data_IF_415039688816
#
_entry.id   IF_415039688816
#
_cell.length_a   1.000
_cell.length_b   1.000
_cell.length_c   1.000
_cell.angle_alpha   90.00
_cell.angle_beta   90.00
_cell.angle_gamma   90.00
#
_symmetry.space_group_name_H-M   'P 1'
#
loop_
_entity.id
_entity.type
_entity.pdbx_description
1 polymer ?
#
# COMPACT_ATOMS: atom_id res chain seq x y z
N UNK A 1 7.15 16.65 -40.39
CA UNK A 1 7.71 17.16 -39.52
C UNK A 1 7.07 15.49 -38.53
N UNK A 2 8.15 14.28 -38.19
CA UNK A 2 7.47 13.12 -38.04
C UNK A 2 7.62 13.44 -35.84
N UNK A 3 7.05 13.01 -35.30
CA UNK A 3 6.88 12.37 -34.15
C UNK A 3 6.18 11.20 -34.02
N UNK A 4 7.39 10.22 -34.22
CA UNK A 4 7.62 8.67 -33.77
C UNK A 4 6.95 9.16 -32.36
N UNK A 5 5.92 8.70 -31.43
CA UNK A 5 6.12 8.45 -30.03
C UNK A 5 5.40 7.12 -29.64
N UNK A 6 6.01 6.08 -30.57
CA UNK A 6 5.79 4.55 -30.04
C UNK A 6 6.45 4.72 -28.67
N UNK A 7 6.38 4.96 -27.80
CA UNK A 7 6.64 5.17 -26.51
C UNK A 7 7.17 3.59 -25.21
N UNK A 8 8.35 2.92 -26.50
CA UNK A 8 8.95 1.46 -26.31
C UNK A 8 8.79 1.94 -24.49
N UNK A 9 8.63 0.76 -23.66
CA UNK A 9 8.33 0.99 -22.48
C UNK A 9 10.04 1.13 -22.22
N UNK A 10 10.05 1.96 -21.46
CA UNK A 10 11.08 2.95 -20.90
C UNK A 10 12.15 1.53 -20.33
N UNK A 11 13.70 0.56 -20.92
CA UNK A 11 13.59 -0.69 -20.91
C UNK A 11 14.76 -1.10 -19.67
N UNK A 12 14.90 0.21 -18.78
CA UNK A 12 15.27 0.21 -17.48
C UNK A 12 14.07 0.31 -16.22
N UNK A 13 12.97 0.09 -16.50
CA UNK A 13 11.67 0.12 -15.59
C UNK A 13 11.64 -1.38 -14.90
N UNK A 14 12.50 -1.20 -13.81
CA UNK A 14 12.59 -2.27 -13.07
C UNK A 14 11.50 -2.05 -12.02
N UNK A 15 10.42 -3.66 -12.24
CA UNK A 15 9.20 -4.07 -11.32
C UNK A 15 10.10 -4.42 -10.13
N UNK A 16 9.48 -3.97 -9.00
CA UNK A 16 9.99 -5.33 -7.87
C UNK A 16 8.29 -6.14 -7.65
N UNK A 17 8.22 -7.55 -8.11
CA UNK A 17 7.22 -8.00 -7.21
C UNK A 17 7.51 -8.36 -5.99
N UNK A 18 6.59 -8.37 -4.91
CA UNK A 18 6.68 -8.47 -3.46
C UNK A 18 7.54 -10.20 -3.60
N UNK A 19 8.04 -10.48 -2.32
CA UNK A 19 8.53 -11.54 -1.99
C UNK A 19 7.13 -13.20 -1.84
N UNK A 20 7.43 -14.18 -2.00
CA UNK A 20 5.96 -14.97 -2.01
C UNK A 20 5.80 -15.48 -0.53
N UNK A 21 6.57 -15.36 0.22
CA UNK A 21 6.37 -15.02 1.93
C UNK A 21 6.02 -14.23 2.43
N UNK A 22 5.61 -12.84 1.43
CA UNK A 22 5.26 -11.62 1.45
C UNK A 22 3.36 -12.05 1.71
N UNK A 23 3.36 -12.78 0.01
CA UNK A 23 2.17 -12.92 -0.13
C UNK A 23 1.05 -13.27 0.64
N UNK A 24 1.83 -14.70 0.71
CA UNK A 24 1.49 -15.82 1.93
C UNK A 24 0.75 -15.34 3.43
N UNK A 25 1.31 -14.38 3.58
CA UNK A 25 1.29 -13.13 4.99
C UNK A 25 -0.05 -12.52 4.89
N UNK A 26 -0.61 -11.86 3.57
CA UNK A 26 -1.90 -11.51 3.23
C UNK A 26 -2.99 -11.95 3.33
N UNK A 27 -2.55 -13.55 2.91
CA UNK A 27 -3.82 -14.73 3.09
C UNK A 27 -4.14 -14.71 4.17
N UNK A 28 -3.54 -14.37 5.67
CA UNK A 28 -3.60 -14.69 6.76
C UNK A 28 -4.09 -13.14 7.23
N UNK A 29 -4.56 -12.27 6.41
CA UNK A 29 -4.68 -10.75 6.90
C UNK A 29 -6.18 -10.23 6.98
N UNK A 30 -6.42 -9.63 7.34
CA UNK A 30 -8.06 -8.99 7.42
C UNK A 30 -7.59 -7.92 5.77
N UNK A 31 -8.48 -8.55 4.79
CA UNK A 31 -8.86 -8.12 3.34
C UNK A 31 -8.61 -6.66 3.34
N UNK A 32 -8.06 -6.26 2.49
CA UNK A 32 -7.94 -4.61 2.54
C UNK A 32 -8.21 -3.99 1.02
N UNK A 33 -9.79 -4.16 1.17
CA UNK A 33 -10.68 -3.81 0.41
C UNK A 33 -11.94 -3.03 1.19
N UNK A 34 -12.96 -2.46 0.39
CA UNK A 34 -14.33 -1.63 1.14
C UNK A 34 -14.80 -2.04 2.23
N UNK A 35 -14.85 -3.74 1.80
CA UNK A 35 -15.75 -4.21 3.45
C UNK A 35 -14.59 -4.26 4.70
N UNK A 36 -13.82 -3.46 4.60
CA UNK A 36 -12.67 -3.50 5.81
C UNK A 36 -13.17 -3.02 6.93
N UNK A 37 -13.66 -2.86 8.39
CA UNK A 37 -14.10 -1.96 8.99
C UNK A 37 -12.91 -1.79 9.99
N UNK A 38 -13.17 -0.42 9.78
CA UNK A 38 -11.88 0.64 10.83
C UNK A 38 -12.93 0.97 12.24
N UNK A 39 -11.76 1.00 13.07
CA UNK A 39 -12.18 1.22 14.43
C UNK A 39 -12.83 2.04 14.42
N UNK A 40 -12.80 3.71 13.95
CA UNK A 40 -13.65 4.61 13.90
C UNK A 40 -15.18 4.89 13.30
N UNK A 41 -15.56 3.41 13.03
CA UNK A 41 -16.46 2.77 12.36
C UNK A 41 -16.90 3.22 10.76
N UNK A 42 -15.59 4.11 10.29
CA UNK A 42 -15.70 4.69 8.88
C UNK A 42 -15.19 3.54 8.00
N UNK A 43 -16.23 3.45 7.16
CA UNK A 43 -15.96 2.57 5.56
C UNK A 43 -15.30 3.46 4.36
N UNK A 44 -14.37 3.16 3.53
CA UNK A 44 -13.62 3.45 2.57
C UNK A 44 -14.12 2.71 1.68
N UNK A 45 -13.91 3.69 0.42
CA UNK A 45 -13.98 2.99 -1.05
C UNK A 45 -12.63 2.79 -1.53
N UNK A 46 -11.67 3.21 -0.98
CA UNK A 46 -10.21 2.61 -1.45
C UNK A 46 -9.37 2.51 -0.32
N UNK A 47 -9.17 1.34 -0.24
CA UNK A 47 -8.04 0.98 1.38
C UNK A 47 -6.92 0.72 0.75
N UNK A 48 -5.41 1.28 1.15
CA UNK A 48 -4.45 1.03 1.01
C UNK A 48 -4.03 0.17 2.21
N UNK A 49 -3.41 -1.16 1.83
CA UNK A 49 -2.69 -1.79 2.49
C UNK A 49 -0.96 -2.37 2.36
N UNK A 50 -0.50 -2.11 3.47
CA UNK A 50 0.96 -2.05 3.30
C UNK A 50 1.75 -3.34 3.95
N UNK A 51 2.28 -4.22 3.70
CA UNK A 51 2.80 -4.98 4.81
C UNK A 51 4.40 -4.87 4.52
N UNK A 52 4.97 -4.83 5.28
CA UNK A 52 6.30 -4.28 5.63
C UNK A 52 7.41 -5.12 6.35
N UNK A 53 8.74 -6.11 5.65
CA UNK A 53 9.31 -7.08 6.38
C UNK A 53 10.28 -6.56 7.27
N UNK A 54 9.97 -5.08 7.34
CA UNK A 54 10.88 -4.03 8.36
C UNK A 54 10.45 -2.89 8.36
N UNK A 55 10.79 -2.15 9.59
CA UNK A 55 10.43 -0.38 9.42
C UNK A 55 10.82 0.29 8.62
N UNK A 56 10.17 1.09 7.29
CA UNK A 56 10.99 1.49 6.06
C UNK A 56 10.43 3.17 6.32
N UNK A 57 11.23 4.32 6.10
CA UNK A 57 10.80 5.44 5.54
C UNK A 57 9.04 5.33 4.75
N UNK A 58 7.90 5.59 5.28
CA UNK A 58 6.84 5.69 4.24
C UNK A 58 6.35 6.90 4.65
N UNK A 59 5.87 7.24 3.62
CA UNK A 59 4.64 8.48 3.68
C UNK A 59 3.40 7.97 3.05
N UNK A 60 2.40 8.47 3.86
CA UNK A 60 0.77 8.52 2.73
C UNK A 60 0.32 9.44 2.46
N UNK A 61 -0.25 10.02 2.19
CA UNK A 61 -0.88 10.83 1.97
C UNK A 61 -2.95 10.28 1.71
N UNK A 62 -4.31 10.75 1.95
CA UNK A 62 -5.12 10.22 1.55
C UNK A 62 -6.07 11.10 1.88
N UNK A 63 -6.48 11.49 0.45
CA UNK A 63 -7.34 12.41 -0.15
C UNK A 63 -6.74 14.07 0.09
N UNK A 64 -5.06 14.07 -0.16
CA UNK A 64 -4.88 15.35 0.13
C UNK A 64 -4.69 15.49 1.77
N UNK A 65 -4.80 14.74 2.26
CA UNK A 65 -4.57 14.91 4.10
C UNK A 65 -3.39 13.96 4.35
N UNK A 66 -2.33 14.12 4.91
CA UNK A 66 -1.29 13.42 5.38
C UNK A 66 -1.52 12.13 6.45
N UNK A 67 -1.44 11.40 6.49
CA UNK A 67 -1.46 10.14 7.62
C UNK A 67 -0.66 9.97 7.97
N UNK A 68 -0.74 9.91 9.47
CA UNK A 68 0.19 10.18 10.79
C UNK A 68 0.73 8.32 11.12
N UNK A 69 1.47 7.37 10.82
CA UNK A 69 1.86 6.51 10.68
C UNK A 69 2.78 6.05 12.20
N UNK A 70 2.03 5.82 13.46
CA UNK A 70 2.45 5.37 14.59
C UNK A 70 3.18 4.75 14.98
N UNK A 71 4.94 4.61 14.52
CA UNK A 71 5.30 3.52 14.39
C UNK A 71 5.67 3.41 15.45
N UNK A 72 5.80 4.30 16.73
CA UNK A 72 6.79 4.14 18.46
C UNK A 72 5.60 3.20 18.98
N UNK A 73 4.61 3.09 18.45
CA UNK A 73 3.17 1.94 19.24
C UNK A 73 2.97 1.05 18.46
N UNK A 74 3.49 0.44 18.44
CA UNK A 74 2.62 -0.77 16.88
C UNK A 74 1.70 -1.52 17.61
N UNK A 75 0.43 -2.13 17.70
CA UNK A 75 -0.24 -2.57 17.78
C UNK A 75 0.50 -4.41 17.77
N UNK A 76 -0.12 -5.45 18.70
CA UNK A 76 -0.04 -6.58 18.07
C UNK A 76 -0.89 -7.48 17.66
N UNK A 77 -0.36 -8.24 16.22
CA UNK A 77 -1.54 -8.64 15.67
C UNK A 77 -2.50 -7.80 15.28
N UNK A 78 -3.44 -8.21 14.23
CA UNK A 78 -4.66 -6.94 13.23
C UNK A 78 -5.63 -7.55 14.15
N UNK A 79 -7.07 -6.37 14.85
CA UNK A 79 -8.13 -6.40 15.76
C UNK A 79 -8.60 -7.12 14.94
N UNK A 80 -9.79 -7.82 15.99
CA UNK A 80 -10.74 -8.49 14.67
C UNK A 80 -11.99 -7.42 15.18
N UNK A 81 -12.10 -7.00 15.84
CA UNK A 81 -12.85 -5.39 16.08
C UNK A 81 -12.62 -4.61 15.21
N UNK A 82 -11.77 -4.25 14.02
CA UNK A 82 -11.47 -3.28 13.13
C UNK A 82 -10.34 -2.24 13.73
N UNK A 83 -9.83 -1.78 12.35
CA UNK A 83 -8.18 -1.41 11.82
C UNK A 83 -8.08 -0.06 12.28
N UNK A 84 -7.31 0.69 13.12
CA UNK A 84 -7.21 1.62 13.05
C UNK A 84 -6.52 2.14 11.84
N UNK A 85 -7.01 3.52 10.96
CA UNK A 85 -6.56 4.31 10.12
C UNK A 85 -5.21 4.56 10.40
N UNK A 86 -3.47 4.12 9.67
CA UNK A 86 -2.51 4.71 9.60
C UNK A 86 -1.70 4.03 11.17
N UNK A 87 -2.44 2.97 11.40
CA UNK A 87 -1.92 2.74 12.91
C UNK A 87 -0.71 1.28 12.09
N UNK A 88 0.06 0.94 12.41
CA UNK A 88 0.83 -0.39 11.95
C UNK A 88 0.80 -1.17 13.00
N UNK A 89 0.32 -2.47 13.02
CA UNK A 89 0.57 -3.16 13.68
C UNK A 89 1.27 -4.88 13.50
N UNK A 90 1.91 -5.21 14.57
CA UNK A 90 2.80 -6.47 14.29
C UNK A 90 2.08 -7.56 13.97
N UNK A 91 2.71 -8.92 12.91
CA UNK A 91 2.07 -10.07 12.52
C UNK A 91 3.75 -10.67 12.21
N UNK A 92 3.64 -11.11 13.28
CA UNK A 92 5.18 -11.85 13.29
C UNK A 92 6.49 -11.13 13.25
N UNK A 93 7.29 -11.70 12.05
CA UNK A 93 7.80 -10.44 11.87
C UNK A 93 7.82 -9.06 11.37
N UNK A 94 7.00 -9.12 10.58
CA UNK A 94 6.36 -8.32 9.58
C UNK A 94 5.09 -6.90 9.98
N UNK A 95 5.40 -6.05 10.09
CA UNK A 95 4.29 -4.52 9.53
C UNK A 95 3.28 -4.52 8.62
N UNK A 96 2.35 -4.06 9.22
CA UNK A 96 0.23 -4.08 8.51
C UNK A 96 0.59 -2.96 9.07
N UNK A 97 -0.07 -1.74 7.61
CA UNK A 97 -0.89 -0.88 7.88
C UNK A 97 -1.90 -0.74 7.02
N UNK A 98 -3.12 -0.44 7.66
CA UNK A 98 -4.14 -0.35 6.63
C UNK A 98 -4.63 1.30 6.47
N UNK A 99 -5.11 1.83 5.31
CA UNK A 99 -5.21 3.48 5.20
C UNK A 99 -6.26 3.17 4.55
N UNK A 100 -7.62 4.31 4.76
CA UNK A 100 -8.45 4.28 3.76
C UNK A 100 -8.96 5.62 3.19
N UNK A 101 -9.40 5.90 1.91
CA UNK A 101 -9.55 6.78 1.61
C UNK A 101 -10.38 6.75 0.53
N UNK A 102 -11.44 8.19 0.24
CA UNK A 102 -12.88 8.31 -0.33
C UNK A 102 -11.99 8.07 -1.90
N UNK A 103 -11.53 8.97 -2.44
CA UNK A 103 -10.94 8.99 -3.89
C UNK A 103 -9.62 8.15 -3.88
N UNK A 104 -8.63 8.56 -4.03
CA UNK A 104 -6.96 8.21 -4.24
C UNK A 104 -5.83 8.53 -2.36
N UNK A 105 -4.58 7.89 -2.82
CA UNK A 105 -3.57 7.83 -2.33
C UNK A 105 -2.28 8.18 -3.22
N UNK A 106 -1.76 8.98 -2.49
CA UNK A 106 -0.20 9.21 -2.75
C UNK A 106 0.58 8.31 -1.67
N UNK A 107 1.54 7.73 -2.27
CA UNK A 107 2.30 6.74 -1.03
C UNK A 107 3.92 7.04 -1.79
N UNK A 108 4.84 7.24 -0.50
CA UNK A 108 6.54 7.72 -1.10
C UNK A 108 6.46 6.18 0.00
N UNK A 109 7.56 5.65 -0.92
CA UNK A 109 8.76 4.24 -0.08
C UNK A 109 10.18 4.79 0.04
N UNK A 110 10.54 4.77 0.93
CA UNK A 110 11.97 4.47 1.12
C UNK A 110 12.57 3.41 0.30
N UNK A 111 11.73 2.33 -0.08
CA UNK A 111 12.38 1.20 -0.67
C UNK A 111 11.17 0.19 -1.15
N UNK A 112 11.93 0.27 -2.35
CA UNK A 112 10.76 -1.16 -2.99
C UNK A 112 10.86 -2.71 -2.37
N UNK A 113 11.78 -3.47 -2.00
CA UNK A 113 12.19 -4.53 -1.38
C UNK A 113 11.58 -4.71 -0.55
N UNK A 114 10.71 -5.69 0.22
CA UNK A 114 10.59 -6.24 1.67
C UNK A 114 9.12 -5.75 1.56
N UNK A 115 8.38 -4.92 0.50
CA UNK A 115 7.11 -4.42 0.39
C UNK A 115 6.12 -5.24 0.00
N UNK A 116 5.17 -5.23 0.41
CA UNK A 116 3.88 -5.55 -0.32
C UNK A 116 2.68 -4.34 -0.81
N UNK A 117 2.69 -3.64 -1.51
CA UNK A 117 1.78 -2.67 -1.49
C UNK A 117 -0.13 -3.33 -2.16
N UNK A 118 -0.92 -3.35 -1.47
CA UNK A 118 -2.36 -3.82 -1.78
C UNK A 118 -3.44 -2.20 -2.05
N UNK A 119 -3.61 -1.98 -3.05
CA UNK A 119 -5.12 -1.38 -3.00
C UNK A 119 -6.51 -2.33 -3.43
N UNK A 120 -7.28 -2.44 -2.43
CA UNK A 120 -8.57 -3.09 -2.28
C UNK A 120 -8.43 -4.66 -2.97
N UNK A 121 -7.39 -4.77 -1.93
CA UNK A 121 -6.60 -6.34 -1.86
C UNK A 121 -5.97 -6.50 -3.52
N UNK A 122 -6.06 -5.69 -4.19
CA UNK A 122 -5.22 -6.25 -5.39
C UNK A 122 -3.46 -5.92 -5.20
N UNK A 123 -2.49 -6.86 -5.62
CA UNK A 123 -1.27 -5.88 -4.99
C UNK A 123 -1.15 -5.97 -6.30
N UNK A 124 -0.16 -4.61 -5.94
CA UNK A 124 0.50 -3.61 -6.88
C UNK A 124 1.86 -3.97 -6.95
N UNK A 125 2.88 -4.07 -7.85
CA UNK A 125 3.98 -4.04 -8.49
C UNK A 125 4.23 -3.05 -8.10
N UNK A 126 5.91 -2.90 -7.46
CA UNK A 126 6.14 -1.63 -7.25
C UNK A 126 7.43 -1.26 -8.73
N UNK A 127 7.05 -0.35 -9.38
CA UNK A 127 7.77 0.16 -9.99
C UNK A 127 9.08 1.15 -9.65
N UNK A 128 10.39 0.53 -9.59
CA UNK A 128 11.62 0.75 -9.06
C UNK A 128 11.76 2.86 -9.10
N UNK A 129 11.14 3.15 -9.84
CA UNK A 129 11.43 4.90 -10.36
C UNK A 129 10.27 5.73 -9.22
N UNK A 130 9.61 4.54 -8.68
CA UNK A 130 8.71 5.46 -7.49
C UNK A 130 9.59 5.60 -6.12
N UNK A 131 10.36 4.72 -5.98
CA UNK A 131 11.17 4.86 -4.75
C UNK A 131 11.81 6.05 -4.50
N UNK A 132 11.49 6.77 -3.27
CA UNK A 132 11.53 8.20 -2.96
C UNK A 132 10.79 9.16 -3.21
N UNK A 133 9.72 8.68 -4.34
CA UNK A 133 9.15 9.45 -4.87
C UNK A 133 7.44 9.43 -5.05
N UNK A 134 7.01 10.38 -5.06
CA UNK A 134 5.24 10.34 -4.80
C UNK A 134 4.67 9.14 -6.27
N UNK A 135 3.97 8.33 -5.34
CA UNK A 135 3.27 7.32 -6.06
C UNK A 135 1.41 7.81 -6.32
N UNK A 136 1.06 7.61 -7.16
CA UNK A 136 -0.38 8.06 -7.19
C UNK A 136 -1.55 6.81 -7.54
N UNK A 137 -2.00 6.23 -6.47
CA UNK A 137 -3.03 5.27 -6.12
C UNK A 137 -4.30 5.84 -6.62
N UNK A 138 -5.42 5.06 -7.17
CA UNK A 138 -6.44 5.62 -7.42
C UNK A 138 -7.06 4.41 -8.06
N UNK A 139 -8.73 4.90 -7.99
CA UNK A 139 -9.55 3.42 -9.22
C UNK A 139 -9.03 3.36 -10.43
N UNK A 140 -8.58 3.64 -10.97
CA UNK A 140 -7.61 3.12 -12.45
C UNK A 140 -6.76 2.37 -11.35
N UNK A 141 -5.74 2.29 -10.77
CA UNK A 141 -4.98 1.23 -10.84
C UNK A 141 -5.84 -0.10 -10.59
N UNK A 142 -7.27 -0.36 -10.10
CA UNK A 142 -8.15 -1.45 -10.26
C UNK A 142 -8.24 -2.20 -11.27
N UNK A 143 -8.94 -1.46 -12.29
CA UNK A 143 -9.38 -1.79 -13.83
C UNK A 143 -7.68 -2.52 -14.26
N UNK A 144 -8.21 -4.19 -14.77
CA UNK A 144 -7.34 -4.61 -15.37
C UNK A 144 -7.12 -4.19 -16.73
N UNK A 145 -5.96 -4.14 -17.09
CA UNK A 145 -5.14 -4.04 -18.43
C UNK A 145 -5.77 -4.99 -19.81
#
# INVERSE_FOLDING_TARGET
>A
AAIDEDAAPDPDERIVAPPAEVLDALAALPAGGPELEFADGRSYPLVLRLVLDRPLEVAVTADGDSVALAWDDPGTGVPAEGVRNGRPYRVGSRHVIYVGARDHFMLRLGAAEGVAVTLNDRVLEIPTRIVGHDWWLDRARLQPE
#
